data_IF_766764046475
#
_entry.id   IF_766764046475
#
_cell.length_a   1.000
_cell.length_b   1.000
_cell.length_c   1.000
_cell.angle_alpha   90.00
_cell.angle_beta   90.00
_cell.angle_gamma   90.00
#
_symmetry.space_group_name_H-M   'P 1'
#
loop_
_entity.id
_entity.type
_entity.pdbx_description
1 polymer ?
#
# COMPACT_ATOMS: atom_id res chain seq x y z
N UNK A 1 -10.56 1.02 -38.52
CA UNK A 1 -11.02 0.82 -37.08
C UNK A 1 -9.83 1.48 -35.99
N UNK A 2 -10.20 2.27 -35.72
CA UNK A 2 -9.06 2.56 -34.28
C UNK A 2 -9.78 2.36 -33.13
N UNK A 3 -9.03 1.95 -32.54
CA UNK A 3 -9.32 1.06 -31.22
C UNK A 3 -9.18 2.04 -30.25
N UNK A 4 -9.57 3.20 -29.86
CA UNK A 4 -9.91 4.36 -28.85
C UNK A 4 -10.08 3.20 -27.43
N UNK A 5 -9.75 3.08 -26.62
CA UNK A 5 -9.27 2.16 -25.26
C UNK A 5 -10.36 3.23 -24.63
N UNK A 6 -11.39 2.85 -24.04
CA UNK A 6 -12.15 3.46 -23.30
C UNK A 6 -11.31 3.91 -21.86
N UNK A 7 -11.58 5.30 -21.12
CA UNK A 7 -10.75 5.41 -19.96
C UNK A 7 -11.09 4.35 -18.95
N UNK A 8 -11.93 3.99 -18.72
CA UNK A 8 -12.54 3.23 -18.13
C UNK A 8 -11.92 1.80 -18.03
N UNK A 9 -12.04 1.51 -19.48
CA UNK A 9 -11.28 0.40 -19.41
C UNK A 9 -10.16 0.03 -19.39
N UNK A 10 -9.16 1.75 -19.48
CA UNK A 10 -7.49 1.07 -18.68
C UNK A 10 -7.57 1.57 -17.58
N UNK A 11 -8.41 1.83 -16.56
CA UNK A 11 -8.16 2.06 -15.22
C UNK A 11 -8.97 0.77 -14.59
N UNK A 12 -9.44 -0.25 -15.16
CA UNK A 12 -9.78 -1.39 -14.80
C UNK A 12 -8.82 -2.47 -15.10
N UNK A 13 -8.12 -2.39 -16.27
CA UNK A 13 -6.80 -3.00 -16.53
C UNK A 13 -5.40 -2.64 -15.38
N UNK A 14 -5.74 -1.26 -14.97
CA UNK A 14 -4.50 -0.89 -13.59
C UNK A 14 -4.69 -1.32 -12.69
N UNK A 15 -6.14 -1.40 -12.21
CA UNK A 15 -6.76 -2.07 -10.89
C UNK A 15 -6.37 -3.56 -10.95
N UNK A 16 -6.84 -4.25 -12.10
CA UNK A 16 -6.16 -5.46 -11.92
C UNK A 16 -4.75 -5.74 -12.22
N UNK A 17 -3.96 -5.01 -12.48
CA UNK A 17 -2.68 -5.09 -12.31
C UNK A 17 -2.05 -4.47 -11.19
N UNK A 18 -2.54 -3.71 -10.33
CA UNK A 18 -2.55 -3.91 -8.67
C UNK A 18 -2.88 -5.19 -7.70
N UNK A 19 -4.20 -5.64 -8.38
CA UNK A 19 -4.49 -6.87 -7.55
C UNK A 19 -3.04 -8.00 -7.85
N UNK A 20 -2.78 -8.28 -8.68
CA UNK A 20 -1.71 -8.84 -9.29
C UNK A 20 -0.39 -8.45 -8.50
N UNK A 21 -0.15 -7.47 -8.78
CA UNK A 21 1.30 -6.81 -7.21
C UNK A 21 0.90 -7.16 -6.44
N UNK A 22 -0.48 -6.99 -5.67
CA UNK A 22 -0.39 -7.35 -4.30
C UNK A 22 -0.45 -9.15 -3.94
N UNK A 23 -1.23 -9.60 -4.65
CA UNK A 23 -0.43 -11.10 -4.98
C UNK A 23 1.42 -11.24 -5.08
N UNK A 24 1.76 -10.87 -5.65
CA UNK A 24 3.52 -10.72 -5.64
C UNK A 24 4.09 -10.41 -4.43
N UNK A 25 3.14 -9.18 -4.04
CA UNK A 25 3.95 -9.04 -2.86
C UNK A 25 3.84 -10.03 -1.60
N UNK A 26 2.51 -10.54 -1.30
CA UNK A 26 2.27 -11.63 -0.27
C UNK A 26 2.98 -12.84 -0.70
N UNK A 27 3.19 -13.00 -1.91
CA UNK A 27 4.35 -14.63 -2.34
C UNK A 27 6.15 -14.27 -1.90
N UNK A 28 5.99 -12.67 -1.93
CA UNK A 28 7.23 -12.30 -1.45
C UNK A 28 7.94 -13.06 -0.34
N UNK A 29 9.18 -13.35 -0.78
CA UNK A 29 9.94 -14.13 0.47
C UNK A 29 11.39 -13.22 1.26
N UNK A 30 11.42 -11.70 1.07
CA UNK A 30 11.81 -10.82 1.86
C UNK A 30 11.29 -9.36 1.45
N UNK A 31 11.41 -8.62 1.97
CA UNK A 31 11.22 -7.39 2.12
C UNK A 31 11.90 -6.36 1.24
N UNK A 32 13.28 -7.03 0.96
CA UNK A 32 13.87 -6.94 -0.33
C UNK A 32 12.74 -6.44 -1.84
N UNK A 33 12.45 -7.64 -2.05
CA UNK A 33 11.03 -8.15 -3.13
C UNK A 33 10.19 -6.94 -2.59
N UNK A 34 9.56 -6.99 -1.68
CA UNK A 34 8.09 -6.80 -1.29
C UNK A 34 8.23 -5.01 -1.53
N UNK A 35 9.23 -4.25 -0.99
CA UNK A 35 9.81 -2.59 -1.50
C UNK A 35 9.14 -2.73 -2.95
N UNK A 36 10.24 -2.81 -4.26
CA UNK A 36 10.05 -2.61 -5.53
C UNK A 36 8.64 -3.13 -6.07
N UNK A 37 7.59 -4.17 -5.63
CA UNK A 37 6.62 -4.41 -5.93
C UNK A 37 5.90 -3.12 -5.27
N UNK A 38 6.20 -3.10 -4.40
CA UNK A 38 4.76 -1.62 -3.58
C UNK A 38 5.03 -0.47 -4.48
N UNK A 39 6.40 -0.28 -5.06
CA UNK A 39 6.34 1.30 -5.16
C UNK A 39 5.99 1.39 -6.89
N UNK A 40 5.72 0.01 -7.64
CA UNK A 40 5.38 0.21 -8.80
C UNK A 40 3.69 0.21 -8.92
N UNK A 41 2.96 -0.93 -7.60
CA UNK A 41 1.45 -0.79 -6.90
C UNK A 41 1.41 0.67 -7.35
N UNK A 42 1.88 1.34 -5.72
CA UNK A 42 1.71 3.33 -5.85
C UNK A 42 2.01 3.88 -7.28
N UNK A 43 2.75 3.20 -8.06
CA UNK A 43 2.76 4.15 -9.50
C UNK A 43 1.50 3.93 -10.32
N UNK A 44 0.68 2.91 -9.86
CA UNK A 44 -0.44 2.00 -10.93
C UNK A 44 -1.41 3.27 -10.75
N UNK A 45 -1.51 3.15 -8.92
CA UNK A 45 -2.76 3.54 -8.41
C UNK A 45 -2.22 5.13 -8.59
N UNK A 46 -1.18 5.79 -8.46
CA UNK A 46 -1.31 7.48 -9.02
C UNK A 46 -1.64 7.35 -10.53
N UNK A 47 -1.33 6.66 -11.67
CA UNK A 47 -1.58 6.56 -12.54
C UNK A 47 -3.18 6.39 -12.86
N UNK A 48 -4.16 5.40 -11.61
CA UNK A 48 -5.34 4.88 -11.89
C UNK A 48 -5.57 7.18 -11.30
N UNK A 49 -5.27 7.25 -10.55
CA UNK A 49 -6.12 8.77 -9.80
C UNK A 49 -5.93 9.76 -10.69
N UNK A 50 -4.26 9.86 -11.30
CA UNK A 50 -4.61 10.79 -12.45
C UNK A 50 -5.70 10.60 -13.85
N UNK A 51 -5.72 9.16 -14.14
CA UNK A 51 -6.54 9.41 -15.62
C UNK A 51 -8.04 9.69 -14.73
N UNK A 52 -8.28 9.08 -13.48
CA UNK A 52 -9.56 9.24 -13.23
C UNK A 52 -9.74 10.81 -12.88
N UNK A 53 -9.17 11.70 -12.57
CA UNK A 53 -9.41 13.02 -12.56
C UNK A 53 -9.48 13.40 -14.37
N UNK A 54 -8.41 12.94 -15.23
CA UNK A 54 -8.76 13.32 -16.70
C UNK A 54 -9.86 13.37 -17.40
N UNK A 55 -11.03 11.96 -16.74
CA UNK A 55 -11.92 11.78 -17.51
C UNK A 55 -12.94 12.83 -17.89
N UNK A 56 -13.36 13.14 -18.96
CA UNK A 56 -14.23 13.85 -19.33
C UNK A 56 -15.65 13.41 -18.47
N UNK A 57 -15.92 14.13 -17.73
CA UNK A 57 -17.30 14.45 -17.15
C UNK A 57 -17.81 15.61 -17.20
N UNK A 58 -19.46 14.99 -17.65
CA UNK A 58 -19.66 16.50 -18.24
C UNK A 58 -20.32 17.36 -17.79
N UNK A 59 -20.23 18.27 -16.44
CA UNK A 59 -20.71 18.80 -15.48
C UNK A 59 -19.76 19.94 -15.18
N UNK A 60 -20.05 20.95 -15.21
CA UNK A 60 -19.78 22.20 -14.55
C UNK A 60 -18.86 22.67 -13.04
N UNK A 61 -19.27 21.44 -12.45
CA UNK A 61 -18.45 21.11 -11.01
C UNK A 61 -16.63 19.98 -11.63
N UNK A 62 -16.17 20.16 -12.86
CA UNK A 62 -14.93 19.36 -13.72
C UNK A 62 -13.98 20.14 -12.39
N UNK A 63 -13.59 21.25 -12.59
CA UNK A 63 -12.37 22.21 -12.08
C UNK A 63 -12.04 21.82 -11.10
N UNK A 64 -12.86 21.64 -9.42
CA UNK A 64 -12.87 21.58 -8.58
C UNK A 64 -12.29 19.78 -8.20
N UNK A 65 -13.22 19.41 -8.84
CA UNK A 65 -12.52 17.52 -8.33
C UNK A 65 -11.48 16.86 -9.29
N UNK A 66 -11.09 17.88 -10.47
CA UNK A 66 -9.98 17.52 -10.99
C UNK A 66 -8.76 18.02 -9.70
N UNK A 67 -8.94 19.56 -9.43
CA UNK A 67 -7.82 19.73 -8.58
C UNK A 67 -7.49 18.81 -7.23
N UNK A 68 -8.60 18.73 -6.43
CA UNK A 68 -8.81 17.43 -5.36
C UNK A 68 -8.12 16.19 -5.89
N UNK A 69 -8.87 15.64 -7.20
CA UNK A 69 -7.85 14.32 -7.75
C UNK A 69 -6.65 14.43 -7.51
N UNK A 70 -6.31 15.72 -8.28
CA UNK A 70 -4.36 15.94 -8.51
C UNK A 70 -3.97 15.61 -7.00
N UNK A 71 -4.60 16.48 -5.92
CA UNK A 71 -4.11 16.69 -4.79
C UNK A 71 -4.47 15.32 -4.17
N UNK A 72 -4.72 14.40 -4.57
CA UNK A 72 -4.81 12.86 -4.12
C UNK A 72 -3.64 11.92 -4.63
N UNK A 73 -3.14 12.60 -5.42
CA UNK A 73 -1.97 11.82 -6.62
C UNK A 73 -0.99 11.91 -5.75
N UNK A 74 -0.61 12.91 -5.29
CA UNK A 74 0.24 13.45 -4.06
C UNK A 74 0.94 12.62 -3.08
N UNK A 75 -0.11 11.64 -2.27
CA UNK A 75 -0.12 10.65 -1.55
C UNK A 75 0.52 9.48 -2.20
N UNK A 76 0.18 8.66 -2.97
CA UNK A 76 0.77 7.42 -3.84
C UNK A 76 2.35 8.27 -3.74
N UNK A 77 2.23 9.12 -4.82
CA UNK A 77 3.80 10.19 -4.97
C UNK A 77 4.59 10.01 -3.82
N UNK A 78 4.22 10.44 -2.64
CA UNK A 78 4.66 10.60 -1.43
C UNK A 78 5.33 9.07 -0.76
N UNK A 79 4.28 8.23 -0.42
CA UNK A 79 4.13 7.21 -0.43
C UNK A 79 5.88 6.43 -1.55
N UNK A 80 5.87 6.55 -2.49
CA UNK A 80 6.76 5.63 -3.21
C UNK A 80 8.10 6.67 -3.10
N UNK A 81 8.21 7.61 -2.83
CA UNK A 81 9.43 8.34 -2.36
C UNK A 81 9.55 8.03 -1.02
N UNK A 82 8.94 7.71 -0.05
CA UNK A 82 9.16 7.70 1.51
C UNK A 82 9.45 6.59 2.04
N UNK A 83 8.79 5.27 1.29
CA UNK A 83 8.53 4.30 2.00
C UNK A 83 9.98 3.06 2.28
N UNK A 84 10.66 3.61 0.93
CA UNK A 84 11.96 2.56 1.34
C UNK A 84 12.76 3.29 2.08
N UNK A 85 13.22 4.98 2.08
CA UNK A 85 14.43 5.62 3.43
C UNK A 85 13.24 5.00 4.52
N UNK A 86 11.91 5.26 5.23
CA UNK A 86 11.26 4.86 5.99
C UNK A 86 11.61 3.59 6.21
N UNK A 87 11.55 2.57 5.80
CA UNK A 87 11.68 0.85 6.08
C UNK A 87 13.06 0.93 6.84
N UNK A 88 14.02 1.47 5.70
CA UNK A 88 15.29 1.18 6.35
C UNK A 88 15.87 2.07 7.41
N UNK A 89 15.88 3.16 7.79
CA UNK A 89 15.83 3.40 8.87
C UNK A 89 15.14 3.22 10.39
N UNK A 90 13.44 2.30 9.85
CA UNK A 90 13.45 1.67 11.08
C UNK A 90 13.98 -0.06 11.07
N UNK A 91 14.79 -0.14 10.11
CA UNK A 91 15.55 -1.47 10.33
C UNK A 91 16.90 -1.08 11.07
N UNK A 92 17.57 -0.09 10.61
CA UNK A 92 18.84 0.18 11.34
C UNK A 92 19.10 0.47 12.61
N UNK A 93 17.93 1.15 13.34
CA UNK A 93 17.55 1.94 14.71
C UNK A 93 18.66 2.62 15.15
N UNK A 94 18.83 3.87 14.62
CA UNK A 94 19.47 4.64 14.42
C UNK A 94 18.69 6.21 14.91
N UNK A 95 18.64 6.37 15.88
CA UNK A 95 17.96 7.25 16.87
C UNK A 95 18.68 8.62 16.89
N UNK A 96 17.73 9.24 15.72
CA UNK A 96 17.70 10.23 15.78
C UNK A 96 16.72 10.88 15.26
N UNK A 97 15.94 10.71 15.99
CA UNK A 97 13.94 11.47 16.09
C UNK A 97 14.18 13.11 15.52
N UNK A 98 13.36 13.35 14.68
CA UNK A 98 13.24 14.93 14.20
C UNK A 98 13.25 15.25 12.44
N UNK A 99 12.14 15.85 12.35
CA UNK A 99 12.39 16.22 10.96
C UNK A 99 12.90 16.70 10.17
N UNK A 100 14.46 17.52 10.51
CA UNK A 100 15.19 17.17 10.27
C UNK A 100 16.42 16.47 9.88
N UNK A 101 16.19 14.50 10.71
CA UNK A 101 17.00 14.23 10.17
C UNK A 101 16.35 13.42 8.94
N UNK A 102 14.96 13.21 8.91
CA UNK A 102 13.68 12.70 8.17
C UNK A 102 13.86 13.35 6.59
N UNK A 103 14.25 14.63 6.83
CA UNK A 103 14.78 15.70 5.16
C UNK A 103 15.69 14.68 5.14
N UNK A 104 16.83 14.53 5.96
CA UNK A 104 18.14 14.57 5.79
C UNK A 104 18.49 12.50 5.26
N UNK A 105 17.46 11.94 5.53
CA UNK A 105 17.44 10.49 4.16
C UNK A 105 16.71 10.77 2.87
N UNK A 106 15.94 12.01 2.50
CA UNK A 106 15.93 12.28 0.80
C UNK A 106 17.36 12.40 0.68
N UNK A 107 18.55 12.65 1.27
CA UNK A 107 20.02 12.87 1.13
C UNK A 107 20.78 11.80 0.05
N UNK A 108 20.94 11.46 -1.09
CA UNK A 108 21.11 10.22 -1.64
C UNK A 108 22.75 9.28 -0.89
N UNK A 109 23.52 10.09 -0.30
CA UNK A 109 24.51 9.69 0.25
C UNK A 109 24.15 9.36 1.66
N UNK A 110 23.42 9.49 2.58
CA UNK A 110 22.46 8.81 3.45
C UNK A 110 21.81 7.96 3.38
N UNK A 111 20.77 7.94 2.18
CA UNK A 111 19.73 6.92 2.39
C UNK A 111 21.02 5.56 1.50
N UNK A 112 21.73 5.43 0.85
CA UNK A 112 23.05 4.72 0.05
C UNK A 112 23.38 4.38 1.33
N UNK A 113 24.14 4.57 2.36
CA UNK A 113 24.78 3.74 3.77
C UNK A 113 23.85 3.19 4.59
N UNK A 114 22.83 3.72 5.15
CA UNK A 114 21.45 3.20 5.11
C UNK A 114 21.10 2.14 4.81
N UNK A 115 20.51 1.80 3.39
CA UNK A 115 20.50 1.06 2.50
C UNK A 115 21.01 -0.50 2.20
N UNK A 116 22.72 0.05 2.52
CA UNK A 116 23.59 -1.05 2.38
C UNK A 116 23.61 -1.87 4.10
N UNK A 117 23.15 -0.99 5.24
CA UNK A 117 22.93 -1.74 6.45
C UNK A 117 22.00 -2.38 6.59
N UNK A 118 20.83 -2.09 6.13
CA UNK A 118 19.91 -2.76 5.93
C UNK A 118 19.66 -3.99 5.30
N UNK A 119 20.14 -4.14 4.24
CA UNK A 119 20.02 -4.66 3.45
C UNK A 119 20.58 -6.72 3.61
N UNK A 120 21.36 -6.29 4.36
CA UNK A 120 21.67 -8.03 5.04
C UNK A 120 20.72 -8.45 6.04
N UNK A 121 20.07 -7.13 6.86
CA UNK A 121 19.14 -7.84 7.62
C UNK A 121 17.54 -8.40 7.08
N UNK A 122 17.36 -7.31 5.72
CA UNK A 122 16.38 -7.24 5.39
C UNK A 122 16.58 -8.91 4.05
N UNK A 123 17.56 -9.39 4.13
CA UNK A 123 18.31 -10.68 3.31
C UNK A 123 18.14 -11.92 4.19
N UNK A 124 18.68 -11.78 5.46
CA UNK A 124 18.44 -12.46 6.26
C UNK A 124 17.52 -13.27 6.75
N UNK A 125 16.58 -12.12 6.58
CA UNK A 125 14.61 -12.91 6.85
C UNK A 125 14.30 -13.61 5.87
N UNK A 126 14.86 -14.96 5.65
CA UNK A 126 14.13 -15.67 4.75
C UNK A 126 12.94 -16.78 4.79
N UNK A 127 11.51 -16.24 4.89
CA UNK A 127 10.38 -17.38 5.35
C UNK A 127 10.78 -18.71 4.80
N UNK A 128 10.22 -19.29 5.38
CA UNK A 128 10.44 -20.68 5.33
C UNK A 128 9.09 -20.81 4.24
N UNK A 129 9.77 -21.96 3.50
CA UNK A 129 8.78 -22.19 2.17
C UNK A 129 7.91 -22.94 2.16
N UNK A 130 7.31 -23.58 3.34
CA UNK A 130 6.41 -24.36 3.25
C UNK A 130 5.64 -23.94 3.56
N UNK A 131 4.99 -22.20 4.25
CA UNK A 131 4.33 -21.39 4.77
C UNK A 131 3.89 -20.84 3.36
N UNK A 132 4.51 -20.66 2.32
CA UNK A 132 4.14 -20.14 0.77
C UNK A 132 2.76 -20.53 0.32
N UNK A 133 2.54 -21.94 0.61
CA UNK A 133 1.80 -22.62 -0.02
C UNK A 133 0.24 -22.37 0.59
N UNK A 134 -0.45 -22.24 2.04
CA UNK A 134 -1.19 -22.24 2.24
C UNK A 134 -0.87 -20.82 2.35
N UNK A 135 -0.73 -19.37 2.31
CA UNK A 135 -1.34 -18.54 1.89
C UNK A 135 -1.54 -18.11 0.89
N UNK A 136 -0.68 -18.48 -0.25
CA UNK A 136 -1.71 -18.49 -1.70
C UNK A 136 -2.83 -18.95 -1.70
N UNK A 137 -3.11 -20.24 -1.50
CA UNK A 137 -4.47 -20.74 -1.10
C UNK A 137 -4.97 -19.82 -0.54
N UNK A 138 -4.61 -19.44 0.73
CA UNK A 138 -5.91 -18.19 1.57
C UNK A 138 -5.84 -17.00 0.21
N UNK A 139 -5.22 -16.50 -0.03
CA UNK A 139 -5.12 -15.32 -0.71
C UNK A 139 -6.00 -15.81 -1.69
N UNK A 140 -5.80 -16.48 -2.63
CA UNK A 140 -6.96 -17.03 -3.90
C UNK A 140 -8.20 -16.98 -3.46
N UNK A 141 -8.74 -17.79 -1.86
CA UNK A 141 -9.71 -17.76 -1.40
C UNK A 141 -10.16 -16.17 -1.15
N UNK A 142 -9.74 -15.53 -0.31
CA UNK A 142 -9.94 -14.35 -0.27
C UNK A 142 -10.36 -13.37 -1.23
N UNK A 143 -9.71 -13.16 -2.68
CA UNK A 143 -9.95 -12.63 -3.90
C UNK A 143 -11.31 -12.97 -4.23
N UNK A 144 -11.59 -14.78 -4.53
CA UNK A 144 -12.73 -15.13 -4.72
C UNK A 144 -14.20 -14.45 -3.73
N UNK A 145 -13.75 -14.59 -2.44
CA UNK A 145 -14.84 -13.98 -1.55
C UNK A 145 -15.28 -12.25 -1.63
N UNK A 146 -14.28 -11.27 -1.73
CA UNK A 146 -14.26 -10.48 -2.25
C UNK A 146 -14.84 -10.10 -3.70
N UNK A 147 -14.78 -10.91 -4.66
CA UNK A 147 -15.76 -10.48 -5.93
C UNK A 147 -17.09 -10.99 -5.50
N UNK A 148 -17.29 -12.29 -5.21
CA UNK A 148 -18.95 -12.71 -5.18
C UNK A 148 -19.33 -11.82 -3.61
N UNK A 149 -18.94 -11.14 -2.75
CA UNK A 149 -19.12 -10.27 -2.29
C UNK A 149 -19.63 -8.88 -3.14
N UNK A 150 -18.22 -8.42 -4.14
CA UNK A 150 -18.68 -7.36 -4.47
C UNK A 150 -20.12 -7.16 -5.78
N UNK A 151 -19.75 -8.47 -6.14
CA UNK A 151 -20.91 -8.71 -7.24
C UNK A 151 -22.26 -8.69 -6.81
N UNK A 152 -22.21 -9.32 -5.53
CA UNK A 152 -23.77 -9.43 -5.19
C UNK A 152 -24.17 -7.81 -3.97
N UNK A 153 -22.99 -7.20 -3.72
CA UNK A 153 -23.68 -5.76 -3.57
C UNK A 153 -23.95 -4.97 -4.79
N UNK A 154 -23.03 -4.59 -5.99
CA UNK A 154 -23.20 -3.87 -7.06
C UNK A 154 -23.75 -4.80 -8.06
N UNK A 155 -24.94 -5.19 -8.33
CA UNK A 155 -25.69 -5.68 -9.39
C UNK A 155 -25.99 -4.87 -10.83
N UNK A 156 -26.04 -3.31 -10.49
CA UNK A 156 -26.36 -2.91 -11.94
C UNK A 156 -25.00 -2.27 -12.60
N UNK A 157 -24.18 -1.89 -12.42
CA UNK A 157 -22.99 -2.01 -12.83
C UNK A 157 -21.76 -2.29 -12.68
N UNK A 158 -21.76 -3.55 -13.68
CA UNK A 158 -19.88 -4.42 -13.59
C UNK A 158 -18.81 -3.62 -13.86
N UNK A 159 -18.77 -2.99 -13.97
CA UNK A 159 -17.25 -2.39 -13.78
C UNK A 159 -17.32 -1.46 -12.31
N UNK A 160 -18.46 -0.88 -12.17
CA UNK A 160 -18.36 -0.65 -10.50
C UNK A 160 -17.95 -1.59 -9.65
N UNK A 161 -19.06 -2.43 -10.08
CA UNK A 161 -18.61 -4.07 -9.16
C UNK A 161 -16.91 -4.83 -9.27
N UNK A 162 -16.60 -4.55 -10.31
CA UNK A 162 -15.21 -5.08 -10.56
C UNK A 162 -14.17 -4.22 -9.71
N UNK A 163 -14.28 -2.77 -9.68
CA UNK A 163 -13.51 -2.26 -9.30
C UNK A 163 -13.54 -2.36 -7.34
N UNK A 164 -14.61 -2.26 -6.91
CA UNK A 164 -15.21 -3.10 -5.57
C UNK A 164 -14.28 -4.18 -5.10
N UNK A 165 -15.03 -5.35 -5.87
CA UNK A 165 -14.15 -6.74 -5.62
C UNK A 165 -12.39 -6.66 -5.78
N UNK A 166 -12.07 -5.61 -6.76
CA UNK A 166 -10.32 -4.98 -6.66
C UNK A 166 -10.17 -4.73 -5.26
N UNK A 167 -10.72 -3.61 -5.10
CA UNK A 167 -10.49 -2.89 -3.24
C UNK A 167 -10.63 -3.82 -2.60
N UNK A 168 -11.96 -4.63 -2.28
CA UNK A 168 -11.89 -5.41 -1.15
C UNK A 168 -10.91 -6.22 -1.66
N UNK A 169 -10.32 -7.23 -2.33
CA UNK A 169 -9.50 -7.79 -2.29
C UNK A 169 -8.34 -7.79 -1.91
N UNK A 170 -7.98 -6.11 -2.17
CA UNK A 170 -6.51 -5.79 -1.86
C UNK A 170 -6.52 -5.27 -0.44
N UNK A 171 -7.90 -4.97 0.35
CA UNK A 171 -7.79 -5.46 1.64
C UNK A 171 -7.50 -6.54 1.91
N UNK A 172 -8.26 -7.26 2.19
CA UNK A 172 -8.06 -8.88 2.27
C UNK A 172 -7.08 -9.42 2.27
N UNK A 173 -6.24 -9.20 1.06
CA UNK A 173 -4.78 -9.22 1.12
C UNK A 173 -3.93 -8.68 1.79
N UNK A 174 -3.97 -7.61 1.76
CA UNK A 174 -3.37 -6.45 2.94
C UNK A 174 -3.31 -6.89 4.05
N UNK A 175 -4.71 -7.83 4.84
CA UNK A 175 -4.71 -8.46 5.97
C UNK A 175 -4.30 -9.68 5.98
N UNK A 176 -3.92 -10.55 4.98
CA UNK A 176 -3.38 -11.79 4.66
C UNK A 176 -1.88 -11.82 4.79
N UNK A 177 -0.96 -11.20 4.21
CA UNK A 177 0.19 -10.33 4.67
C UNK A 177 0.31 -10.57 5.53
N UNK A 178 -0.47 -9.40 6.54
CA UNK A 178 0.41 -8.35 8.17
C UNK A 178 -0.47 -10.18 8.99
N UNK A 179 -1.07 -11.14 8.67
CA UNK A 179 -1.43 -12.39 9.81
C UNK A 179 -0.25 -13.37 9.08
N UNK A 180 0.22 -13.76 7.89
CA UNK A 180 1.60 -14.43 7.31
C UNK A 180 2.80 -14.51 7.68
N UNK A 181 3.46 -12.69 7.99
CA UNK A 181 4.43 -12.46 8.32
C UNK A 181 4.80 -11.95 9.30
N UNK A 182 5.61 -12.56 9.83
CA UNK A 182 6.16 -12.06 11.87
C UNK A 182 7.09 -11.52 11.87
N UNK A 183 7.61 -10.49 10.79
CA UNK A 183 8.32 -9.34 10.86
C UNK A 183 7.62 -7.74 10.50
N UNK A 184 7.62 -6.98 12.09
CA UNK A 184 6.96 -5.70 11.75
C UNK A 184 6.93 -5.30 10.34
N UNK A 185 8.20 -5.01 9.64
CA UNK A 185 7.83 -4.10 8.43
C UNK A 185 7.15 -4.91 7.01
N UNK A 186 7.01 -6.45 7.25
CA UNK A 186 6.34 -7.52 6.19
C UNK A 186 4.99 -7.02 6.57
N UNK A 187 4.50 -6.94 7.57
CA UNK A 187 2.98 -6.63 8.33
C UNK A 187 2.50 -5.41 7.67
N UNK A 188 4.00 -4.26 7.91
CA UNK A 188 3.82 -2.99 7.54
C UNK A 188 3.37 -3.02 5.86
N UNK A 189 4.04 -3.65 5.14
CA UNK A 189 3.91 -3.75 3.72
C UNK A 189 2.41 -4.31 3.57
N UNK A 190 2.19 -4.86 4.12
CA UNK A 190 0.12 -5.67 4.38
C UNK A 190 -0.58 -4.58 4.57
N UNK A 191 -0.25 -3.51 5.18
CA UNK A 191 -1.12 -2.91 5.67
C UNK A 191 -1.27 -1.60 4.60
N UNK A 192 -0.02 -1.29 3.86
CA UNK A 192 0.05 -0.55 2.75
C UNK A 192 -0.90 -1.03 1.51
N UNK A 193 -0.72 -2.06 1.68
CA UNK A 193 -1.58 -2.70 0.36
C UNK A 193 -3.14 -2.84 0.44
N UNK A 194 -3.27 -2.72 1.99
CA UNK A 194 -4.39 -2.39 2.37
C UNK A 194 -5.34 -0.87 2.22
N UNK A 195 -4.25 0.36 2.71
CA UNK A 195 -4.25 1.51 2.09
C UNK A 195 -4.49 1.80 0.75
N UNK A 196 -4.23 0.56 -0.47
CA UNK A 196 -4.33 1.28 -1.80
C UNK A 196 -5.54 0.73 -2.10
N UNK A 197 -6.20 -0.59 -1.35
CA UNK A 197 -7.33 -0.78 -1.91
C UNK A 197 -8.81 0.28 -1.29
N UNK A 198 -8.65 0.45 -0.10
CA UNK A 198 -9.34 1.60 0.30
C UNK A 198 -8.79 2.97 -0.30
N UNK A 199 -7.75 3.65 -1.22
CA UNK A 199 -7.71 4.50 -1.93
C UNK A 199 -8.74 4.51 -3.20
N UNK A 200 -8.06 3.14 -3.73
CA UNK A 200 -9.26 2.76 -4.85
C UNK A 200 -10.60 2.68 -4.53
N UNK A 201 -10.98 2.24 -4.07
CA UNK A 201 -12.45 2.60 -3.25
C UNK A 201 -12.73 4.31 -3.21
N UNK A 202 -12.16 4.72 -2.55
CA UNK A 202 -12.67 6.33 -2.32
C UNK A 202 -12.38 6.98 -3.84
N UNK A 203 -11.87 6.64 -4.92
CA UNK A 203 -11.87 7.49 -5.95
C UNK A 203 -12.63 6.95 -6.94
N UNK A 204 -13.17 6.14 -7.05
CA UNK A 204 -13.97 5.16 -7.88
C UNK A 204 -15.36 4.91 -7.80
N UNK A 205 -15.59 4.59 -6.90
CA UNK A 205 -16.91 4.11 -5.39
C UNK A 205 -17.65 5.13 -5.42
N UNK A 206 -17.07 6.01 -4.39
CA UNK A 206 -17.67 7.16 -3.89
C UNK A 206 -18.09 8.40 -5.08
N UNK A 207 -19.68 8.17 -5.18
CA UNK A 207 -19.50 9.34 -6.41
C UNK A 207 -19.91 10.97 -5.71
N UNK A 208 -20.09 11.14 -4.19
CA UNK A 208 -20.29 12.38 -3.46
C UNK A 208 -18.86 13.42 -3.48
N UNK A 209 -19.00 14.45 -4.18
CA UNK A 209 -17.60 15.08 -3.65
C UNK A 209 -16.88 15.33 -2.45
N UNK A 210 -18.27 15.84 -1.06
CA UNK A 210 -17.89 15.94 0.13
C UNK A 210 -17.19 14.48 0.60
N UNK A 211 -18.19 13.33 0.46
CA UNK A 211 -17.59 12.09 1.03
C UNK A 211 -16.02 11.98 0.83
N UNK A 212 -16.18 11.74 -0.91
CA UNK A 212 -14.70 11.95 -1.10
C UNK A 212 -13.38 12.57 -0.61
N UNK A 213 -13.58 13.99 -0.24
CA UNK A 213 -12.81 14.61 0.60
C UNK A 213 -12.40 14.35 1.77
N UNK A 214 -13.44 13.85 2.31
CA UNK A 214 -13.54 13.75 4.59
C UNK A 214 -13.24 11.93 4.09
N UNK A 215 -13.33 10.92 3.44
CA UNK A 215 -12.72 9.86 3.40
C UNK A 215 -10.90 10.03 3.19
N UNK A 216 -10.53 10.73 1.93
CA UNK A 216 -8.92 10.57 1.76
C UNK A 216 -8.34 11.52 3.05
N UNK A 217 -8.74 12.63 3.63
CA UNK A 217 -8.20 13.54 4.71
C UNK A 217 -8.41 11.97 5.66
N UNK A 218 -9.29 11.44 6.24
CA UNK A 218 -9.33 10.28 7.05
C UNK A 218 -7.81 9.20 6.69
N UNK A 219 -8.21 8.79 5.25
CA UNK A 219 -6.97 7.73 4.69
C UNK A 219 -5.47 8.80 5.07
N UNK A 220 -5.59 10.13 4.52
CA UNK A 220 -3.98 11.12 5.09
C UNK A 220 -3.67 10.53 6.18
N UNK A 221 -4.87 10.93 7.41
CA UNK A 221 -4.61 10.68 9.00
C UNK A 221 -4.05 9.38 9.50
N UNK A 222 -4.50 8.54 8.93
CA UNK A 222 -4.46 6.73 8.63
C UNK A 222 -3.01 6.61 8.72
N UNK A 223 -2.83 7.35 7.25
CA UNK A 223 -1.16 6.95 6.55
C UNK A 223 -0.20 7.81 7.51
N UNK A 224 -0.33 8.85 7.90
CA UNK A 224 0.53 9.85 8.79
C UNK A 224 0.57 8.66 10.50
N UNK A 225 -0.29 8.33 10.81
CA UNK A 225 -0.59 7.23 12.16
C UNK A 225 0.47 6.08 11.64
N UNK A 226 0.42 5.51 10.48
CA UNK A 226 1.28 4.25 10.17
C UNK A 226 2.78 5.06 9.93
N UNK A 227 2.79 6.02 9.13
CA UNK A 227 4.58 6.84 9.60
C UNK A 227 4.82 7.13 10.27
N UNK A 228 4.24 7.28 11.12
CA UNK A 228 4.64 7.52 12.76
C UNK A 228 4.97 6.41 13.44
N UNK A 229 4.05 5.63 13.49
CA UNK A 229 4.54 3.82 13.97
C UNK A 229 5.65 3.80 13.20
N UNK A 230 5.79 3.94 12.19
CA UNK A 230 7.32 3.12 11.40
C UNK A 230 8.77 3.92 11.47
N UNK A 231 8.26 5.39 11.90
CA UNK A 231 9.33 6.21 11.89
C UNK A 231 9.78 6.22 13.47
N UNK A 232 8.89 6.44 14.47
CA UNK A 232 9.02 6.61 15.97
C UNK A 232 9.13 4.97 16.64
N UNK A 233 7.90 4.54 16.65
CA UNK A 233 7.63 3.09 17.48
C UNK A 233 8.75 2.02 17.08
N UNK A 234 8.90 2.16 15.65
CA UNK A 234 9.76 1.21 15.28
C UNK A 234 11.21 0.38 15.57
N UNK A 235 11.89 1.89 15.39
CA UNK A 235 13.08 2.06 16.19
C UNK A 235 13.51 1.65 17.18
N UNK A 236 12.56 2.07 17.99
CA UNK A 236 12.27 2.15 19.78
C UNK A 236 12.38 0.98 20.12
N UNK A 237 11.25 0.35 19.57
CA UNK A 237 11.05 -1.27 19.63
C UNK A 237 12.08 -2.22 19.34
N UNK A 238 12.49 -1.73 17.89
CA UNK A 238 14.22 -2.36 17.78
C UNK A 238 14.84 -2.46 18.45
N UNK A 239 15.11 -1.27 19.34
CA UNK A 239 16.28 -0.99 19.98
C UNK A 239 16.50 -2.22 21.38
N UNK A 240 14.85 -1.39 22.05
CA UNK A 240 14.90 -2.64 22.90
C UNK A 240 14.61 -4.11 23.35
N UNK A 241 14.04 -4.67 22.14
CA UNK A 241 13.97 -6.07 21.71
C UNK A 241 15.27 -6.70 21.07
N UNK A 242 15.92 -5.82 20.49
CA UNK A 242 17.07 -6.14 19.48
C UNK A 242 16.69 -7.37 18.46
N UNK A 243 15.18 -7.30 18.46
CA UNK A 243 14.34 -8.18 17.21
C UNK A 243 13.24 -7.25 16.73
N UNK A 244 13.27 -7.13 15.23
CA UNK A 244 12.08 -6.95 14.48
C UNK A 244 10.72 -7.96 14.45
N UNK A 245 11.23 -9.48 15.03
CA UNK A 245 10.21 -10.24 14.83
C UNK A 245 9.47 -10.26 16.10
N UNK A 246 8.09 -10.23 15.57
CA UNK A 246 7.18 -10.65 17.18
C UNK A 246 7.04 -11.31 17.64
N UNK A 247 7.18 -12.30 17.22
CA UNK A 247 7.34 -13.96 18.10
C UNK A 247 8.39 -13.49 18.76
N UNK A 248 9.40 -13.20 19.03
CA UNK A 248 10.68 -13.27 19.87
C UNK A 248 10.10 -11.43 20.85
N UNK A 249 9.46 -11.30 20.55
CA UNK A 249 8.99 -10.04 22.11
C UNK A 249 8.43 -10.42 23.10
N UNK A 250 9.25 -11.20 23.82
CA UNK A 250 8.57 -12.36 25.27
C UNK A 250 8.77 -11.04 26.30
N UNK A 251 9.85 -10.45 26.30
CA UNK A 251 9.97 -9.41 27.21
C UNK A 251 9.46 -7.92 27.47
N UNK A 252 8.31 -7.99 26.36
CA UNK A 252 7.29 -6.84 26.82
C UNK A 252 5.74 -7.56 27.13
N UNK A 253 6.09 -8.36 28.63
CA UNK A 253 4.56 -8.84 29.34
C UNK A 253 4.51 -7.48 29.96
N UNK A 254 3.17 -7.14 29.65
CA UNK A 254 2.60 -6.07 30.65
C UNK A 254 1.54 -6.87 31.85
#
# INVERSE_FOLDING_TARGET
MSFSVSYDELINILAFSMLIMAMMISMASTVSQMIPLYRIQSGILTLIVILTGLSPVETYESNSRVLILLLFALIPILLILAIEPLLAQATVAEVKSGWRHILLLFRKDVRDNIYRRALPVWLSQQFSYQHSILSIVVDLILIILAFVTAFSIEKKDPLLASILAISLSLLLLGLSIMRSKHDIISQIMGLLVMEHGMFLAAIRIISSPVIVITFVVGLFLYIAITLTILVVLLPDLHRISNTIEIDQQDHLQG
#
